data_IF_862199045003
#
_entry.id   IF_862199045003
#
_cell.length_a   1.000
_cell.length_b   1.000
_cell.length_c   1.000
_cell.angle_alpha   90.00
_cell.angle_beta   90.00
_cell.angle_gamma   90.00
#
_symmetry.space_group_name_H-M   'P 1'
#
loop_
_entity.id
_entity.type
_entity.pdbx_description
1 polymer ?
#
# COMPACT_ATOMS: atom_id res chain seq x y z
N UNK A 1 -0.22 -10.59 4.48
CA UNK A 1 -0.54 -9.64 3.66
C UNK A 1 -1.89 -9.65 2.21
N UNK A 2 -2.63 -8.68 2.29
CA UNK A 2 -3.51 -8.97 1.39
C UNK A 2 -3.41 -7.49 0.54
N UNK A 3 -3.65 -7.97 -0.93
CA UNK A 3 -3.62 -6.95 -2.04
C UNK A 3 -5.08 -6.71 -2.92
N UNK A 4 -5.13 -5.66 -2.81
CA UNK A 4 -6.32 -4.78 -3.42
C UNK A 4 -6.36 -4.09 -4.52
N UNK A 5 -5.35 -3.63 -4.81
CA UNK A 5 -4.88 -2.83 -6.46
C UNK A 5 -3.40 -3.14 -6.43
N UNK A 6 -3.13 -3.67 -7.58
CA UNK A 6 -1.60 -3.57 -8.34
C UNK A 6 -1.33 -2.51 -9.27
N UNK A 7 -0.04 -2.00 -9.22
CA UNK A 7 0.31 -1.15 -10.60
C UNK A 7 0.79 -1.86 -11.43
N UNK A 8 1.96 -1.37 -11.87
CA UNK A 8 2.72 -1.68 -12.95
C UNK A 8 3.93 -2.93 -12.34
N UNK A 9 4.57 -2.51 -10.76
CA UNK A 9 5.55 -3.06 -10.48
C UNK A 9 4.29 -4.33 -10.22
N UNK A 10 4.72 -5.93 -9.63
CA UNK A 10 4.82 -6.92 -9.59
C UNK A 10 4.39 -6.71 -7.45
N UNK A 11 3.65 -5.98 -6.98
CA UNK A 11 3.26 -6.38 -5.45
C UNK A 11 2.76 -7.31 -5.19
N UNK A 12 3.67 -9.29 -4.65
CA UNK A 12 3.34 -10.42 -4.41
C UNK A 12 2.97 -10.42 -3.05
N UNK A 13 1.98 -11.69 -3.09
CA UNK A 13 1.09 -12.08 -1.99
C UNK A 13 2.27 -12.67 -0.90
N UNK A 14 2.35 -12.71 0.28
CA UNK A 14 2.94 -12.69 1.11
C UNK A 14 4.17 -11.69 2.04
N UNK A 15 5.15 -12.37 2.43
CA UNK A 15 6.08 -10.62 3.08
C UNK A 15 7.03 -10.25 2.20
N UNK A 16 6.86 -9.41 2.14
CA UNK A 16 7.06 -8.11 1.10
C UNK A 16 7.90 -6.45 1.97
N UNK A 17 9.14 -6.18 1.02
CA UNK A 17 9.82 -4.99 1.72
C UNK A 17 8.45 -4.01 1.22
N UNK A 18 8.62 -3.17 2.28
CA UNK A 18 8.40 -1.32 2.15
C UNK A 18 9.71 -0.73 2.35
N UNK A 19 10.04 -0.31 1.24
CA UNK A 19 11.13 0.84 0.98
C UNK A 19 10.67 2.13 1.16
N UNK A 20 11.01 2.77 2.27
CA UNK A 20 11.67 4.03 2.36
C UNK A 20 12.39 5.05 2.30
N UNK A 21 13.06 6.13 1.83
CA UNK A 21 13.74 7.01 1.71
C UNK A 21 14.26 7.10 3.03
N UNK A 22 15.63 7.70 3.48
CA UNK A 22 16.03 7.77 4.45
C UNK A 22 15.58 9.37 5.05
N UNK A 23 15.58 9.96 4.22
CA UNK A 23 15.23 11.43 4.45
C UNK A 23 13.43 11.57 5.19
N UNK A 24 12.87 10.61 4.45
CA UNK A 24 11.29 10.74 5.08
C UNK A 24 11.30 9.57 6.22
N UNK A 25 12.44 8.90 6.61
CA UNK A 25 12.59 8.37 7.91
C UNK A 25 12.61 9.35 9.29
N UNK A 26 13.34 10.61 9.09
CA UNK A 26 13.75 11.56 10.11
C UNK A 26 12.24 12.13 10.86
N UNK A 27 11.69 12.30 9.18
CA UNK A 27 10.20 12.93 10.65
C UNK A 27 8.99 11.75 11.07
N UNK A 28 9.74 10.25 11.64
CA UNK A 28 8.67 9.46 12.07
C UNK A 28 7.66 9.01 11.68
N UNK A 29 6.75 9.47 10.87
CA UNK A 29 5.72 9.57 10.51
C UNK A 29 5.36 9.03 9.36
N UNK A 30 4.28 7.80 9.24
CA UNK A 30 3.47 7.53 10.99
C UNK A 30 4.20 6.76 11.83
N UNK A 31 3.41 6.93 12.56
CA UNK A 31 4.01 6.16 14.20
C UNK A 31 3.68 5.01 13.67
N UNK A 32 4.52 4.02 13.12
CA UNK A 32 4.01 2.36 13.20
C UNK A 32 4.23 1.90 14.16
N UNK A 33 3.28 0.34 14.17
CA UNK A 33 3.82 -0.16 15.49
C UNK A 33 3.92 -1.29 15.07
N UNK A 34 5.03 -2.40 16.06
CA UNK A 34 4.59 -3.68 15.57
C UNK A 34 3.61 -4.34 15.78
N UNK A 35 3.45 -5.63 15.30
CA UNK A 35 2.64 -6.39 15.28
C UNK A 35 0.65 -5.83 14.99
N UNK A 36 0.89 -4.59 14.48
CA UNK A 36 -0.38 -4.20 13.87
C UNK A 36 -0.28 -4.40 12.48
N UNK A 37 -1.81 -4.01 11.84
CA UNK A 37 -2.45 -4.15 10.60
C UNK A 37 -2.10 -2.62 10.07
N UNK A 38 -2.31 -2.44 8.85
CA UNK A 38 -2.52 -1.11 8.31
C UNK A 38 -2.74 -1.35 6.64
N UNK A 39 -3.69 -0.59 6.16
CA UNK A 39 -3.65 -0.23 5.07
C UNK A 39 -2.72 0.59 4.32
N UNK A 40 -1.90 0.20 3.35
CA UNK A 40 -0.74 1.07 2.79
C UNK A 40 -1.29 1.53 1.30
N UNK A 41 -1.51 3.08 0.92
CA UNK A 41 -1.58 3.31 -0.46
C UNK A 41 -0.31 4.04 -0.73
N UNK A 42 0.71 3.66 -1.85
CA UNK A 42 1.72 4.43 -1.81
C UNK A 42 1.89 4.40 -4.04
N UNK A 43 2.47 5.36 -4.37
CA UNK A 43 2.91 5.01 -5.72
C UNK A 43 3.83 3.68 -6.44
N UNK A 44 4.07 3.47 -7.08
CA UNK A 44 4.45 2.35 -7.47
C UNK A 44 6.00 2.81 -8.07
N UNK A 45 7.00 2.60 -7.10
CA UNK A 45 8.16 3.37 -8.13
C UNK A 45 9.05 1.67 -9.29
N UNK A 46 8.84 1.53 -10.09
CA UNK A 46 10.26 0.76 -10.60
C UNK A 46 11.22 1.34 -10.31
N UNK A 47 11.65 0.27 -9.37
CA UNK A 47 13.66 0.30 -9.49
C UNK A 47 13.75 -1.20 -9.58
N UNK A 48 14.46 -1.71 -10.48
CA UNK A 48 15.00 -2.99 -10.70
C UNK A 48 15.69 -3.78 -9.28
N UNK A 49 16.41 -3.36 -8.65
CA UNK A 49 17.03 -3.17 -7.43
C UNK A 49 16.00 -3.36 -6.15
N UNK A 50 15.02 -2.72 -6.19
CA UNK A 50 14.54 -2.37 -5.14
C UNK A 50 12.77 -2.79 -5.51
N UNK A 51 12.65 -4.43 -5.55
CA UNK A 51 11.12 -5.11 -5.33
C UNK A 51 10.35 -4.59 -4.41
N UNK A 52 9.20 -3.93 -4.66
CA UNK A 52 8.44 -3.70 -3.83
C UNK A 52 7.63 -2.46 -3.76
N UNK A 53 7.13 -2.19 -2.91
CA UNK A 53 5.93 -0.97 -2.50
C UNK A 53 7.03 0.02 -1.84
N UNK A 54 7.33 1.14 -2.25
CA UNK A 54 8.06 2.63 -1.58
C UNK A 54 6.80 3.47 -0.98
N UNK A 55 6.97 3.54 0.15
CA UNK A 55 6.34 4.93 0.99
C UNK A 55 7.00 5.74 1.21
N UNK A 56 6.38 6.81 0.49
CA UNK A 56 7.29 8.76 0.51
C UNK A 56 5.81 9.37 1.18
N UNK A 57 6.13 10.60 1.42
CA UNK A 57 5.55 12.21 1.74
C UNK A 57 3.95 11.94 0.67
N UNK A 58 4.09 11.08 0.00
CA UNK A 58 2.19 11.03 -0.84
C UNK A 58 2.12 9.85 -0.31
N UNK A 59 2.54 8.80 0.26
CA UNK A 59 1.66 7.66 0.73
C UNK A 59 0.82 7.44 2.00
N UNK A 60 0.22 6.94 2.09
CA UNK A 60 -0.81 6.99 2.60
C UNK A 60 -0.86 5.50 3.73
N UNK A 61 -0.77 5.96 5.10
CA UNK A 61 -0.87 4.54 5.70
C UNK A 61 -1.66 4.63 7.06
N UNK A 62 -2.67 3.97 7.30
CA UNK A 62 -3.71 3.96 7.85
C UNK A 62 -4.12 2.70 8.62
N UNK A 63 -4.65 2.57 9.91
CA UNK A 63 -4.38 1.45 10.60
C UNK A 63 -5.94 0.52 10.19
N UNK A 64 -5.33 -0.44 10.07
CA UNK A 64 -6.81 -1.65 9.80
C UNK A 64 -8.24 -1.36 10.38
N UNK A 65 -9.15 -1.72 9.75
CA UNK A 65 -10.25 -1.62 10.62
C UNK A 65 -10.99 -2.94 9.57
N UNK A 66 -11.16 -4.28 10.27
CA UNK A 66 -11.98 -5.24 9.61
C UNK A 66 -12.99 -5.15 8.71
N UNK A 67 -13.83 -3.91 9.22
CA UNK A 67 -15.14 -3.58 8.32
C UNK A 67 -14.77 -2.97 6.94
N UNK A 68 -13.37 -2.85 6.87
CA UNK A 68 -13.01 -1.84 5.43
C UNK A 68 -12.31 -3.18 4.58
N UNK A 69 -12.51 -4.68 5.32
CA UNK A 69 -11.90 -5.68 4.25
C UNK A 69 -13.29 -5.98 3.00
N UNK A 70 -14.46 -5.82 3.30
CA UNK A 70 -15.90 -6.17 2.64
C UNK A 70 -16.02 -4.71 1.82
N UNK A 71 -15.16 -3.54 1.73
CA UNK A 71 -15.50 -1.94 1.03
C UNK A 71 -14.36 -2.38 0.11
N UNK A 72 -13.40 -2.60 0.71
CA UNK A 72 -11.97 -2.96 -0.50
C UNK A 72 -12.08 -3.94 -1.36
N UNK A 73 -12.79 -4.98 -0.99
CA UNK A 73 -13.57 -5.54 -2.21
C UNK A 73 -14.31 -5.45 -3.37
N UNK A 74 -15.26 -4.24 -2.64
CA UNK A 74 -16.41 -3.98 -3.46
C UNK A 74 -15.33 -2.89 -4.08
N UNK A 75 -14.70 -2.43 -3.94
CA UNK A 75 -13.82 -1.23 -4.80
C UNK A 75 -13.24 -2.06 -5.89
N UNK A 76 -12.15 -2.75 -5.70
CA UNK A 76 -11.74 -4.06 -6.74
C UNK A 76 -12.60 -3.99 -7.88
N UNK A 77 -13.79 -4.40 -7.39
CA UNK A 77 -14.70 -5.10 -7.93
C UNK A 77 -15.68 -3.92 -9.16
N UNK A 78 -15.17 -2.81 -8.27
CA UNK A 78 -15.56 -1.60 -9.34
C UNK A 78 -14.23 -1.09 -10.58
N UNK A 79 -13.28 -1.26 -9.97
CA UNK A 79 -12.31 -1.04 -10.98
C UNK A 79 -12.19 -1.85 -12.01
N UNK A 80 -12.44 -3.12 -11.46
CA UNK A 80 -12.18 -4.45 -12.60
C UNK A 80 -13.62 -4.40 -13.86
N UNK A 81 -14.73 -3.50 -13.39
CA UNK A 81 -15.55 -3.19 -14.25
C UNK A 81 -15.24 -2.13 -14.71
N UNK A 82 -14.30 -1.43 -14.99
CA UNK A 82 -13.93 0.42 -15.22
C UNK A 82 -14.98 1.28 -14.52
N UNK A 83 -15.42 1.42 -13.41
CA UNK A 83 -16.32 2.32 -13.17
C UNK A 83 -15.68 2.79 -11.43
N UNK A 84 -14.31 3.54 -11.92
CA UNK A 84 -13.53 4.18 -11.20
C UNK A 84 -14.33 5.56 -11.81
N UNK A 85 -14.44 6.39 -10.61
CA UNK A 85 -14.47 7.93 -10.96
C UNK A 85 -13.13 8.29 -11.20
N UNK A 86 -13.18 9.34 -12.37
CA UNK A 86 -11.86 10.14 -12.71
C UNK A 86 -12.24 11.29 -11.25
#
# INVERSE_FOLDING_TARGET
>A
MQVYKQGPSKVRRGTQFLWVNIADLACKCPKIRVKQTYLILGKDIRQPDQPGLTADNRSIVIDWKDEWARRMRRYQRKQRKGKCKN
#
